data_IF_460718308283
#
_entry.id   IF_460718308283
#
_cell.length_a   1.000
_cell.length_b   1.000
_cell.length_c   1.000
_cell.angle_alpha   90.00
_cell.angle_beta   90.00
_cell.angle_gamma   90.00
#
_symmetry.space_group_name_H-M   'P 1'
#
loop_
_entity.id
_entity.type
_entity.pdbx_description
1 polymer ?
#
# COMPACT_ATOMS: atom_id res chain seq x y z
N UNK A 1 21.33 -16.19 2.83
CA UNK A 1 20.04 -16.47 1.88
C UNK A 1 20.36 -15.35 0.52
N UNK A 2 20.41 -16.05 -0.62
CA UNK A 2 20.30 -14.79 -1.88
C UNK A 2 19.04 -14.89 -2.12
N UNK A 3 18.15 -13.56 -2.29
CA UNK A 3 16.64 -13.51 -2.52
C UNK A 3 16.42 -13.77 -4.01
N UNK A 4 17.38 -13.40 -4.38
CA UNK A 4 17.25 -13.27 -5.91
C UNK A 4 16.94 -14.76 -6.45
N UNK A 5 17.82 -15.73 -6.55
CA UNK A 5 17.89 -17.17 -6.79
C UNK A 5 16.83 -17.38 -6.08
N UNK A 6 16.10 -17.47 -4.78
CA UNK A 6 15.20 -17.75 -4.04
C UNK A 6 14.06 -17.70 -4.97
N UNK A 7 13.65 -16.27 -5.19
CA UNK A 7 12.76 -15.84 -6.08
C UNK A 7 12.55 -15.93 -7.56
N UNK A 8 13.65 -16.69 -8.14
CA UNK A 8 14.04 -16.54 -9.79
C UNK A 8 14.37 -15.27 -10.28
N UNK A 9 14.83 -14.40 -9.81
CA UNK A 9 15.39 -12.73 -10.07
C UNK A 9 16.24 -12.56 -10.85
N UNK A 10 16.49 -12.13 -11.76
CA UNK A 10 17.62 -11.98 -13.17
C UNK A 10 18.18 -10.64 -13.00
N UNK A 11 17.29 -9.80 -11.74
CA UNK A 11 17.68 -8.25 -11.41
C UNK A 11 17.68 -8.00 -9.98
N UNK A 12 18.51 -7.68 -9.20
CA UNK A 12 18.46 -7.60 -7.95
C UNK A 12 17.82 -6.17 -7.61
N UNK A 13 16.44 -6.24 -8.17
CA UNK A 13 15.66 -4.95 -7.77
C UNK A 13 14.37 -5.39 -7.17
N UNK A 14 14.01 -4.51 -6.37
CA UNK A 14 12.59 -4.78 -5.58
C UNK A 14 11.77 -3.40 -6.08
N UNK A 15 10.62 -3.54 -7.01
CA UNK A 15 9.64 -1.97 -6.92
C UNK A 15 9.21 -2.00 -5.58
N UNK A 16 8.76 -0.55 -5.33
CA UNK A 16 8.38 -0.10 -4.11
C UNK A 16 7.15 -0.32 -4.33
N UNK A 17 6.14 -0.79 -3.26
CA UNK A 17 4.43 -1.23 -3.38
C UNK A 17 4.08 0.35 -3.01
N UNK A 18 3.22 0.93 -3.65
CA UNK A 18 2.92 2.28 -3.17
C UNK A 18 1.50 2.22 -3.52
N UNK A 19 0.87 2.10 -2.76
CA UNK A 19 -0.64 2.53 -3.08
C UNK A 19 -1.51 3.85 -3.52
N UNK A 20 -1.91 3.22 -4.66
CA UNK A 20 -2.16 4.02 -5.83
C UNK A 20 -1.59 4.18 -7.07
N UNK A 21 -0.37 4.07 -6.65
CA UNK A 21 0.58 3.96 -7.48
C UNK A 21 0.84 2.80 -8.35
N UNK A 22 1.40 1.48 -7.81
CA UNK A 22 2.37 0.27 -7.97
C UNK A 22 0.79 -0.20 -8.28
N UNK A 23 0.28 -0.42 -9.99
CA UNK A 23 -1.01 -1.13 -10.18
C UNK A 23 -0.37 -2.16 -10.65
N UNK A 24 -1.32 -3.42 -10.97
CA UNK A 24 -0.97 -4.53 -11.53
C UNK A 24 -0.08 -4.85 -12.82
N UNK A 25 -0.45 -3.33 -13.37
CA UNK A 25 0.54 -3.38 -14.61
C UNK A 25 1.58 -3.51 -14.72
N UNK A 26 2.07 -2.43 -13.64
CA UNK A 26 3.36 -2.05 -13.37
C UNK A 26 4.18 -2.94 -12.88
N UNK A 27 3.51 -3.62 -11.96
CA UNK A 27 3.92 -4.67 -10.90
C UNK A 27 4.46 -5.88 -12.10
N UNK A 28 3.66 -6.52 -12.64
CA UNK A 28 3.58 -7.45 -13.46
C UNK A 28 4.64 -7.58 -14.70
N UNK A 29 5.32 -5.81 -15.23
CA UNK A 29 5.88 -5.65 -16.56
C UNK A 29 7.43 -5.53 -15.62
N UNK A 30 7.39 -5.14 -14.12
CA UNK A 30 8.86 -5.17 -13.35
C UNK A 30 8.87 -7.02 -13.37
N UNK A 31 7.87 -7.56 -13.19
CA UNK A 31 8.16 -9.26 -13.01
C UNK A 31 8.48 -9.34 -13.81
N UNK A 32 8.23 -9.54 -14.92
CA UNK A 32 8.52 -9.97 -16.33
C UNK A 32 9.88 -8.93 -16.94
N UNK A 33 10.11 -8.44 -16.33
CA UNK A 33 11.69 -7.73 -16.69
C UNK A 33 12.73 -8.38 -15.95
N UNK A 34 12.14 -9.35 -15.09
CA UNK A 34 13.24 -10.40 -13.87
C UNK A 34 13.27 -9.38 -12.91
N UNK A 35 12.82 -8.69 -12.20
CA UNK A 35 13.14 -7.66 -11.01
C UNK A 35 11.86 -8.36 -10.24
N UNK A 36 11.39 -7.83 -8.82
CA UNK A 36 10.22 -8.11 -8.34
C UNK A 36 9.09 -7.06 -7.96
N UNK A 37 8.78 -7.37 -8.90
CA UNK A 37 6.86 -6.37 -9.03
C UNK A 37 6.27 -6.60 -7.37
N UNK A 38 5.81 -5.29 -7.29
CA UNK A 38 4.84 -5.17 -5.74
C UNK A 38 4.11 -4.69 -6.05
N UNK A 39 2.67 -5.12 -5.60
CA UNK A 39 1.85 -4.52 -5.38
C UNK A 39 1.26 -3.81 -4.00
N UNK A 40 -0.06 -3.05 -3.17
CA UNK A 40 0.12 -2.80 -2.27
C UNK A 40 -1.30 -2.62 -1.72
N UNK A 41 -2.23 -3.64 -0.65
CA UNK A 41 -3.03 -3.82 -0.59
C UNK A 41 -3.71 -3.20 0.56
N UNK A 42 -2.73 -2.43 1.62
CA UNK A 42 -3.22 -1.76 2.48
C UNK A 42 -4.21 -0.81 2.61
N UNK A 43 -4.76 -0.33 1.22
CA UNK A 43 -5.65 0.84 1.43
C UNK A 43 -6.79 0.47 1.08
N UNK A 44 -7.39 -1.25 0.93
CA UNK A 44 -8.12 -1.76 0.34
C UNK A 44 -8.75 -2.70 0.81
N UNK A 45 -9.83 -3.36 0.81
CA UNK A 45 -10.69 -4.56 1.07
C UNK A 45 -10.18 -5.85 0.43
N UNK A 46 -10.44 -7.05 1.19
CA UNK A 46 -10.66 -8.07 0.81
C UNK A 46 -10.59 -8.58 -0.32
N UNK A 47 -11.62 -7.86 -1.30
CA UNK A 47 -12.38 -8.26 -2.48
C UNK A 47 -11.56 -7.32 -3.15
N UNK A 48 -11.42 -5.84 -3.34
CA UNK A 48 -9.83 -5.17 -3.81
C UNK A 48 -8.73 -5.53 -3.96
N UNK A 49 -8.05 -6.29 -3.11
CA UNK A 49 -6.86 -7.05 -3.11
C UNK A 49 -7.06 -8.72 -3.75
N UNK A 50 -8.19 -9.14 -3.50
CA UNK A 50 -8.60 -9.97 -4.87
C UNK A 50 -8.42 -9.42 -6.26
N UNK A 51 -9.15 -8.80 -6.76
CA UNK A 51 -9.28 -8.00 -8.17
C UNK A 51 -7.62 -8.14 -8.34
N UNK A 52 -6.96 -6.91 -7.52
CA UNK A 52 -5.34 -6.72 -8.17
C UNK A 52 -4.74 -8.32 -7.80
N UNK A 53 -4.43 -8.79 -7.37
CA UNK A 53 -3.78 -10.12 -7.15
C UNK A 53 -4.26 -10.85 -8.51
N UNK A 54 -5.54 -11.37 -8.40
CA UNK A 54 -6.30 -11.64 -10.16
C UNK A 54 -5.89 -10.79 -11.37
N UNK A 55 -5.50 -9.87 -10.89
CA UNK A 55 -5.10 -8.77 -12.57
C UNK A 55 -3.75 -9.37 -12.63
N UNK A 56 -3.38 -9.19 -11.21
CA UNK A 56 -1.27 -9.04 -11.46
C UNK A 56 -1.10 -10.95 -12.21
N UNK A 57 -2.25 -11.37 -11.53
CA UNK A 57 -1.90 -13.61 -11.70
C UNK A 57 -2.07 -13.18 -13.76
N UNK A 58 -3.06 -12.70 -14.08
CA UNK A 58 -3.19 -12.70 -16.00
C UNK A 58 -1.57 -12.09 -16.60
N UNK A 59 -0.91 -11.10 -16.02
CA UNK A 59 -0.39 -10.54 -16.83
C UNK A 59 1.30 -11.11 -16.33
N UNK A 60 1.46 -12.06 -15.71
CA UNK A 60 3.28 -12.59 -15.35
C UNK A 60 3.01 -13.66 -14.53
N UNK A 61 3.52 -14.93 -14.74
CA UNK A 61 3.85 -16.43 -14.16
C UNK A 61 4.83 -16.33 -13.09
N UNK A 62 5.61 -14.94 -12.72
CA UNK A 62 6.99 -14.95 -12.48
C UNK A 62 6.61 -13.99 -10.68
N UNK A 63 7.32 -14.40 -10.02
CA UNK A 63 7.02 -13.88 -8.83
C UNK A 63 6.77 -12.38 -8.56
N UNK A 64 5.97 -12.07 -7.50
CA UNK A 64 6.02 -10.59 -7.07
C UNK A 64 5.45 -10.57 -5.63
N UNK A 65 5.16 -9.55 -4.84
CA UNK A 65 4.92 -9.16 -3.82
C UNK A 65 3.96 -8.63 -3.51
N UNK A 66 3.15 -9.09 -2.50
CA UNK A 66 2.41 -8.28 -2.28
C UNK A 66 2.56 -7.51 -0.48
N UNK A 67 2.04 -6.44 -0.56
CA UNK A 67 2.56 -5.96 1.00
C UNK A 67 1.61 -5.69 1.51
N UNK A 68 1.24 -5.87 2.59
CA UNK A 68 -0.11 -5.75 3.97
C UNK A 68 0.73 -5.17 4.91
N UNK A 69 -0.20 -4.45 5.45
CA UNK A 69 0.20 -4.06 6.80
C UNK A 69 -0.49 -4.47 8.22
N UNK A 70 0.27 -4.80 8.58
CA UNK A 70 0.10 -5.76 10.51
C UNK A 70 0.15 -5.01 11.37
N UNK A 71 -0.20 -3.80 11.55
CA UNK A 71 -0.31 -3.16 12.77
C UNK A 71 -1.34 -3.46 13.90
N UNK A 72 -1.14 -3.29 15.24
CA UNK A 72 -2.38 -3.61 15.93
C UNK A 72 -3.53 -2.40 15.93
N UNK A 73 -4.91 -3.64 16.13
CA UNK A 73 -5.61 -2.46 16.19
C UNK A 73 -5.63 -1.27 17.40
N UNK A 74 -5.92 -0.22 16.54
CA UNK A 74 -5.80 1.09 17.48
C UNK A 74 -7.10 1.09 18.36
N UNK A 75 -7.01 1.80 19.45
CA UNK A 75 -7.97 2.04 20.70
C UNK A 75 -8.57 3.01 20.46
N UNK A 76 -9.76 3.72 20.12
CA UNK A 76 -10.21 4.95 19.88
C UNK A 76 -10.07 5.36 21.21
N UNK A 77 -9.39 6.61 21.63
CA UNK A 77 -9.56 7.85 22.43
C UNK A 77 -10.21 9.82 22.46
N UNK A 78 -11.35 9.25 22.43
CA UNK A 78 -11.93 10.51 21.98
C UNK A 78 -11.55 12.07 22.56
N UNK A 79 -10.70 11.91 23.54
CA UNK A 79 -10.17 12.66 24.59
C UNK A 79 -8.76 13.35 23.77
N UNK A 80 -8.02 12.16 23.22
CA UNK A 80 -6.57 12.38 22.30
C UNK A 80 -7.39 12.66 21.22
N UNK A 81 -7.72 12.64 20.86
CA UNK A 81 -8.87 12.60 19.60
C UNK A 81 -9.31 14.06 19.01
N UNK A 82 -9.74 14.34 19.98
CA UNK A 82 -10.41 16.15 20.50
C UNK A 82 -9.53 16.94 20.12
N UNK A 83 -8.15 16.81 21.25
CA UNK A 83 -7.48 17.80 21.69
C UNK A 83 -6.16 17.70 20.09
N UNK A 84 -6.25 16.58 19.71
CA UNK A 84 -5.06 16.85 18.17
C UNK A 84 -6.04 17.11 17.28
N UNK A 85 -7.56 17.25 16.66
CA UNK A 85 -8.07 18.12 16.34
C UNK A 85 -8.16 19.67 16.77
N UNK A 86 -8.70 19.83 17.46
CA UNK A 86 -8.46 21.32 18.41
C UNK A 86 -6.89 22.31 17.65
N UNK A 87 -6.15 20.82 18.08
CA UNK A 87 -4.16 21.59 17.64
C UNK A 87 -4.74 22.10 16.38
N UNK A 88 -4.99 20.93 15.18
CA UNK A 88 -5.23 21.67 13.72
C UNK A 88 -6.59 22.78 13.41
N UNK A 89 -6.86 23.23 14.00
CA UNK A 89 -8.30 24.15 13.82
C UNK A 89 -7.21 25.09 13.42
N UNK A 90 -5.79 25.61 13.22
CA UNK A 90 -5.55 26.87 13.22
C UNK A 90 -5.19 26.44 11.40
N UNK A 91 -5.22 25.37 11.43
CA UNK A 91 -4.21 24.44 10.01
C UNK A 91 -5.66 24.54 9.09
N UNK A 92 -6.94 24.04 9.69
CA UNK A 92 -7.85 24.35 8.79
C UNK A 92 -8.14 25.59 8.44
N UNK A 93 -8.34 26.39 9.34
CA UNK A 93 -9.00 27.58 9.39
C UNK A 93 -7.91 28.43 8.29
N UNK A 94 -6.89 28.41 7.93
CA UNK A 94 -5.95 28.68 6.70
C UNK A 94 -6.40 28.40 5.33
N UNK A 95 -6.88 26.98 5.38
CA UNK A 95 -7.24 26.32 4.60
C UNK A 95 -9.19 26.58 3.86
N UNK A 96 -9.26 27.36 4.62
CA UNK A 96 -10.78 27.97 5.09
C UNK A 96 -11.61 26.76 4.70
N UNK A 97 -11.69 25.36 5.63
CA UNK A 97 -11.93 24.02 6.09
C UNK A 97 -12.23 23.63 7.33
N UNK A 98 -13.50 23.04 7.24
CA UNK A 98 -13.86 22.41 8.72
C UNK A 98 -12.67 21.36 9.27
N UNK A 99 -12.32 21.34 10.13
CA UNK A 99 -11.69 19.65 10.60
C UNK A 99 -13.01 18.80 10.94
N UNK A 100 -13.36 17.61 10.73
CA UNK A 100 -13.84 16.14 10.93
C UNK A 100 -13.82 16.17 12.57
N UNK A 101 -15.09 16.05 12.16
CA UNK A 101 -15.95 16.05 13.51
C UNK A 101 -15.55 14.74 14.51
N UNK A 102 -14.95 13.57 13.72
CA UNK A 102 -14.01 12.48 14.57
C UNK A 102 -13.06 11.75 13.49
N UNK A 103 -12.08 11.39 14.24
CA UNK A 103 -11.26 10.66 13.67
C UNK A 103 -11.95 9.10 13.18
#
# INVERSE_FOLDING_TARGET
MNLERHLGLSIPLIQAPMAGVSTPALAAAVSNAGALGSIAVGATDAAGAKEMIDSLRQRTTRAFNVNLFAHLTPQPDELRENAWLDGLRPVFAQFNAEPPTHL
#
